data_IF_589398921284
#
_entry.id   IF_589398921284
#
_cell.length_a   1.000
_cell.length_b   1.000
_cell.length_c   1.000
_cell.angle_alpha   90.00
_cell.angle_beta   90.00
_cell.angle_gamma   90.00
#
_symmetry.space_group_name_H-M   'P 1'
#
loop_
_entity.id
_entity.type
_entity.pdbx_description
1 polymer ?
#
# COMPACT_ATOMS: atom_id res chain seq x y z
N UNK A 1 -16.16 -10.29 -17.59
CA UNK A 1 -15.59 -10.26 -16.76
C UNK A 1 -14.19 -10.11 -17.30
N UNK A 2 -13.68 -8.82 -17.06
CA UNK A 2 -12.13 -8.22 -17.66
C UNK A 2 -10.65 -8.82 -17.74
N UNK A 3 -9.70 -8.82 -18.70
CA UNK A 3 -8.74 -9.62 -17.87
C UNK A 3 -7.90 -8.62 -16.85
N UNK A 4 -7.64 -9.34 -15.99
CA UNK A 4 -6.48 -8.43 -14.62
C UNK A 4 -5.78 -8.35 -14.66
N UNK A 5 -4.78 -6.97 -14.57
CA UNK A 5 -3.69 -6.90 -15.05
C UNK A 5 -2.27 -7.40 -14.11
N UNK A 6 -1.29 -7.62 -14.34
CA UNK A 6 -0.65 -8.46 -13.62
C UNK A 6 0.76 -7.24 -13.83
N UNK A 7 1.78 -7.43 -12.80
CA UNK A 7 2.66 -6.93 -12.54
C UNK A 7 4.16 -8.26 -12.98
N UNK A 8 4.87 -7.42 -13.55
CA UNK A 8 6.40 -8.63 -14.27
C UNK A 8 7.57 -7.73 -13.83
N UNK A 9 8.25 -8.25 -13.03
CA UNK A 9 9.50 -8.01 -12.61
C UNK A 9 10.87 -9.04 -13.05
N UNK A 10 11.81 -8.94 -13.85
CA UNK A 10 12.42 -9.97 -14.25
C UNK A 10 13.52 -10.16 -13.18
N UNK A 11 14.08 -9.09 -12.81
CA UNK A 11 15.25 -8.56 -11.49
C UNK A 11 14.66 -7.21 -10.74
N UNK A 12 15.31 -7.12 -9.59
CA UNK A 12 15.22 -6.06 -8.79
C UNK A 12 15.81 -4.90 -9.47
N UNK A 13 16.74 -5.03 -10.59
CA UNK A 13 17.39 -3.97 -11.29
C UNK A 13 16.89 -3.74 -12.11
N UNK A 14 15.61 -4.18 -12.84
CA UNK A 14 14.65 -3.76 -13.86
C UNK A 14 13.89 -3.21 -13.47
N UNK A 15 13.30 -2.69 -13.94
CA UNK A 15 11.89 -1.49 -13.93
C UNK A 15 10.63 -2.57 -13.25
N UNK A 16 9.74 -2.41 -13.01
CA UNK A 16 8.54 -3.28 -12.90
C UNK A 16 7.96 -2.85 -14.17
N UNK A 17 7.16 -3.71 -14.91
CA UNK A 17 5.97 -3.32 -15.59
C UNK A 17 4.99 -3.73 -15.34
N UNK A 18 3.71 -2.98 -15.74
CA UNK A 18 2.18 -3.29 -15.43
C UNK A 18 1.74 -3.81 -16.51
N UNK A 19 0.86 -4.79 -16.93
CA UNK A 19 0.65 -5.25 -17.83
C UNK A 19 -0.81 -5.12 -18.19
N UNK A 20 -1.31 -5.58 -19.81
CA UNK A 20 -2.52 -5.10 -19.62
C UNK A 20 -3.67 -5.60 -18.53
N UNK A 21 -4.77 -4.81 -18.77
CA UNK A 21 -5.95 -5.28 -18.02
C UNK A 21 -6.65 -4.22 -16.66
N UNK A 22 -7.43 -4.79 -16.17
CA UNK A 22 -7.91 -4.41 -14.83
C UNK A 22 -7.15 -3.97 -13.87
N UNK A 23 -7.16 -2.61 -13.15
CA UNK A 23 -6.11 -1.93 -12.11
C UNK A 23 -7.08 -1.91 -11.19
N UNK A 24 -6.77 -3.23 -9.98
CA UNK A 24 -7.79 -2.82 -8.52
C UNK A 24 -6.69 -1.98 -7.46
N UNK A 25 -6.91 -1.70 -6.36
CA UNK A 25 -5.84 -1.41 -5.44
C UNK A 25 -4.93 -1.97 -4.77
N UNK A 26 -5.55 -3.27 -4.67
CA UNK A 26 -4.38 -4.22 -4.50
C UNK A 26 -2.90 -4.74 -5.51
N UNK A 27 -3.52 -4.29 -6.79
CA UNK A 27 -2.47 -4.27 -7.86
C UNK A 27 -1.87 -2.60 -7.95
N UNK A 28 -2.62 -1.46 -7.66
CA UNK A 28 -1.90 -0.53 -7.64
C UNK A 28 -1.13 -0.24 -6.20
N UNK A 29 -1.39 -0.74 -5.37
CA UNK A 29 -0.72 -1.30 -4.11
C UNK A 29 1.19 -2.05 -4.28
N UNK A 30 0.60 -3.02 -5.02
CA UNK A 30 1.22 -3.42 -5.85
C UNK A 30 2.47 -3.06 -6.08
N UNK A 31 2.31 -2.77 -7.48
CA UNK A 31 2.89 -1.59 -8.57
C UNK A 31 3.80 -0.75 -7.81
N UNK A 32 3.31 0.33 -7.09
CA UNK A 32 3.65 1.29 -6.19
C UNK A 32 5.00 0.81 -5.50
N UNK A 33 4.73 -0.30 -4.45
CA UNK A 33 5.97 -1.35 -3.58
C UNK A 33 6.47 -1.64 -4.90
N UNK A 34 6.23 -2.19 -6.30
CA UNK A 34 7.72 -2.23 -6.87
C UNK A 34 8.12 -1.65 -7.84
N UNK A 35 7.63 -0.43 -8.02
CA UNK A 35 8.55 0.76 -8.39
C UNK A 35 9.35 1.52 -7.49
N UNK A 36 9.24 1.68 -6.09
CA UNK A 36 9.52 2.08 -4.72
C UNK A 36 10.94 0.96 -4.63
N UNK A 37 10.88 0.17 -4.69
CA UNK A 37 12.04 -0.94 -4.43
C UNK A 37 13.00 -0.84 -5.65
N UNK A 38 12.51 -0.59 -6.94
CA UNK A 38 13.52 -0.66 -7.88
C UNK A 38 14.12 0.74 -7.91
N UNK A 39 13.52 2.02 -7.63
CA UNK A 39 13.63 2.91 -7.24
C UNK A 39 14.84 2.98 -6.28
N UNK A 40 14.77 2.40 -5.25
CA UNK A 40 15.70 2.20 -3.95
C UNK A 40 17.04 1.87 -4.50
N UNK A 41 16.92 0.48 -5.31
CA UNK A 41 17.87 -0.14 -5.24
C UNK A 41 18.79 0.60 -6.33
N UNK A 42 18.38 1.82 -7.15
CA UNK A 42 18.88 2.16 -8.03
C UNK A 42 19.74 3.51 -7.96
N UNK A 43 19.56 3.63 -6.91
CA UNK A 43 20.05 4.90 -6.18
C UNK A 43 19.79 6.32 -7.20
N UNK A 44 18.54 5.82 -7.84
CA UNK A 44 18.28 7.55 -8.83
C UNK A 44 18.07 8.85 -8.14
N UNK A 45 19.24 9.64 -7.32
CA UNK A 45 19.51 10.32 -6.84
C UNK A 45 19.28 11.53 -8.12
N UNK A 46 18.56 11.97 -8.35
CA UNK A 46 18.11 13.56 -9.27
C UNK A 46 17.22 13.56 -10.78
N UNK A 47 16.91 12.25 -11.10
CA UNK A 47 15.86 11.70 -11.55
C UNK A 47 14.36 12.25 -11.16
N UNK A 48 13.40 12.87 -11.42
CA UNK A 48 11.68 12.41 -11.16
C UNK A 48 11.58 11.09 -11.24
N UNK A 49 11.39 11.09 -10.20
CA UNK A 49 11.51 9.08 -9.63
C UNK A 49 10.31 8.73 -10.63
N UNK A 50 8.92 9.82 -10.88
CA UNK A 50 7.80 9.19 -11.53
C UNK A 50 8.52 8.79 -13.21
N UNK A 51 9.73 9.69 -13.40
CA UNK A 51 10.11 9.68 -14.99
C UNK A 51 10.46 8.03 -15.21
N UNK A 52 10.89 7.43 -14.22
CA UNK A 52 11.94 6.08 -13.79
C UNK A 52 11.05 4.93 -14.40
N UNK A 53 9.97 5.32 -13.95
CA UNK A 53 9.20 4.02 -13.86
C UNK A 53 7.84 4.12 -14.41
N UNK A 54 7.19 5.58 -14.63
CA UNK A 54 5.89 5.56 -15.49
C UNK A 54 5.80 4.86 -16.59
N UNK A 55 6.82 5.06 -17.34
CA UNK A 55 6.76 4.18 -18.77
C UNK A 55 6.73 2.76 -18.67
N UNK A 56 7.14 2.12 -17.35
CA UNK A 56 6.71 0.55 -17.57
C UNK A 56 5.08 0.11 -17.80
N UNK A 57 4.47 1.21 -17.82
CA UNK A 57 2.93 0.51 -18.67
C UNK A 57 2.83 -0.24 -20.12
N UNK A 58 1.99 -1.43 -19.71
CA UNK A 58 1.69 -1.93 -21.27
C UNK A 58 0.48 -1.52 -21.74
N UNK A 59 -0.73 -1.16 -20.84
CA UNK A 59 -2.31 -1.24 -20.91
C UNK A 59 -2.00 0.03 -22.26
N UNK A 60 -2.92 0.09 -23.20
CA UNK A 60 -3.18 1.20 -24.46
C UNK A 60 -3.88 2.32 -23.56
N UNK A 61 -4.84 2.19 -22.37
CA UNK A 61 -4.73 3.23 -21.63
C UNK A 61 -3.45 3.84 -20.55
N UNK A 62 -3.14 3.22 -20.39
CA UNK A 62 -2.11 3.92 -19.70
C UNK A 62 -1.10 4.36 -20.77
N UNK A 63 -0.69 3.73 -22.03
CA UNK A 63 0.08 4.61 -22.67
C UNK A 63 -0.44 5.69 -23.54
N UNK A 64 -1.60 5.79 -23.96
CA UNK A 64 -2.42 7.27 -23.98
C UNK A 64 -2.49 8.25 -23.40
N UNK A 65 -2.58 7.78 -21.79
CA UNK A 65 -2.78 8.79 -20.99
C UNK A 65 -1.09 9.23 -20.83
N UNK A 66 0.06 8.28 -20.78
CA UNK A 66 1.73 8.84 -20.48
C UNK A 66 1.71 9.90 -21.78
N UNK A 67 0.95 9.68 -23.17
CA UNK A 67 1.70 10.32 -23.97
C UNK A 67 0.92 11.85 -23.87
N UNK A 68 -0.18 12.21 -23.74
CA UNK A 68 -0.85 13.40 -23.47
C UNK A 68 -0.26 14.21 -22.09
N UNK A 69 0.35 13.26 -21.01
CA UNK A 69 0.94 13.99 -20.12
C UNK A 69 2.36 14.06 -19.35
N UNK A 70 3.20 13.19 -20.51
CA UNK A 70 4.22 13.01 -20.36
C UNK A 70 5.44 13.89 -19.53
N UNK A 71 5.08 15.56 -20.38
CA UNK A 71 5.79 16.68 -19.78
C UNK A 71 5.25 17.12 -18.14
N UNK A 72 4.21 16.79 -18.22
CA UNK A 72 3.67 16.75 -16.52
C UNK A 72 4.06 16.26 -15.88
N UNK A 73 4.15 14.97 -16.01
CA UNK A 73 4.29 13.36 -15.22
C UNK A 73 6.03 13.87 -14.63
N UNK A 74 6.84 13.89 -15.63
CA UNK A 74 7.95 14.27 -15.41
C UNK A 74 8.53 14.99 -14.52
N UNK A 75 7.71 16.10 -14.27
CA UNK A 75 8.03 16.88 -13.13
C UNK A 75 6.98 16.48 -11.59
N UNK A 76 6.55 15.72 -11.60
CA UNK A 76 5.20 15.61 -10.87
C UNK A 76 6.05 14.43 -9.56
N UNK A 77 6.11 14.64 -8.35
CA UNK A 77 6.21 14.37 -7.03
C UNK A 77 5.68 12.85 -6.94
N UNK A 78 6.18 12.12 -6.16
CA UNK A 78 5.95 10.53 -6.15
C UNK A 78 4.45 10.46 -5.45
N UNK A 79 4.13 11.39 -4.26
CA UNK A 79 2.31 11.30 -3.93
C UNK A 79 1.62 11.71 -4.85
N UNK A 80 1.80 12.47 -5.81
CA UNK A 80 0.77 13.00 -6.92
C UNK A 80 0.81 12.38 -7.94
N UNK A 81 1.78 11.52 -8.31
CA UNK A 81 1.73 10.82 -9.26
C UNK A 81 1.09 9.34 -9.06
N UNK A 82 1.03 8.70 -7.47
CA UNK A 82 0.04 7.86 -7.19
C UNK A 82 -1.19 7.93 -7.22
N UNK A 83 -1.42 9.28 -6.70
CA UNK A 83 -2.93 9.90 -6.69
C UNK A 83 -3.87 9.96 -8.00
N UNK A 84 -2.61 10.27 -8.86
CA UNK A 84 -3.12 10.56 -10.43
C UNK A 84 -3.73 9.18 -10.55
N UNK A 85 -2.63 7.93 -10.26
CA UNK A 85 -2.71 6.76 -11.16
C UNK A 85 -4.44 6.14 -9.90
N UNK A 86 -4.27 6.55 -8.92
CA UNK A 86 -5.80 6.14 -8.33
C UNK A 86 -6.64 6.72 -8.75
N UNK A 87 -7.18 7.49 -9.22
CA UNK A 87 -8.50 8.99 -9.98
C UNK A 87 -8.32 8.17 -11.01
N UNK A 88 -7.65 8.09 -12.11
CA UNK A 88 -7.52 7.12 -13.19
C UNK A 88 -7.72 5.60 -13.44
N UNK A 89 -7.66 4.96 -12.56
CA UNK A 89 -7.82 3.63 -12.82
C UNK A 89 -8.64 2.83 -11.89
N UNK A 90 -8.88 3.64 -10.76
CA UNK A 90 -10.06 2.71 -9.64
C UNK A 90 -11.47 3.95 -9.95
N UNK A 91 -12.19 3.05 -9.25
CA UNK A 91 -14.02 3.89 -9.28
C UNK A 91 -13.68 4.84 -8.56
N UNK A 92 -14.74 5.93 -8.27
CA UNK A 92 -15.00 6.90 -7.69
C UNK A 92 -14.98 6.94 -6.22
N UNK A 93 -15.18 5.88 -5.71
CA UNK A 93 -15.70 5.61 -4.44
C UNK A 93 -14.45 4.62 -3.96
N UNK A 94 -13.21 4.60 -4.48
CA UNK A 94 -11.97 3.81 -4.34
C UNK A 94 -11.87 4.00 -2.63
N UNK A 95 -11.40 5.41 -2.40
CA UNK A 95 -11.14 5.65 -1.20
C UNK A 95 -12.06 5.29 -0.25
N UNK A 96 -13.16 5.24 -0.24
CA UNK A 96 -14.05 5.02 0.64
C UNK A 96 -14.17 3.30 0.74
N UNK A 97 -13.75 2.85 -0.32
CA UNK A 97 -14.83 1.53 -0.45
C UNK A 97 -13.06 0.59 0.40
N UNK A 98 -12.21 1.35 0.23
CA UNK A 98 -10.66 1.19 0.64
C UNK A 98 -10.47 0.74 2.06
N UNK A 99 -11.18 2.76 2.32
CA UNK A 99 -10.72 2.47 4.25
C UNK A 99 -12.38 1.94 5.03
N UNK A 100 -13.06 1.16 3.89
CA UNK A 100 -14.32 0.02 4.79
C UNK A 100 -13.62 -1.05 4.65
N UNK A 101 -12.91 -1.28 3.45
CA UNK A 101 -11.64 -2.62 3.48
C UNK A 101 -10.94 -2.67 4.63
N UNK A 102 -10.37 -1.62 5.59
CA UNK A 102 -9.65 -1.59 6.03
C UNK A 102 -9.94 -1.92 7.42
N UNK A 103 -11.34 -1.17 7.83
CA UNK A 103 -12.07 -0.97 9.02
C UNK A 103 -12.79 -2.46 9.09
N UNK A 104 -12.78 -3.20 8.21
CA UNK A 104 -13.63 -4.54 8.35
C UNK A 104 -12.63 -6.11 7.99
N UNK A 105 -11.43 -5.45 8.46
CA UNK A 105 -10.68 -6.21 8.14
C UNK A 105 -9.54 -7.10 9.15
N UNK A 106 -10.27 -8.00 9.58
CA UNK A 106 -10.07 -8.90 10.55
C UNK A 106 -8.53 -9.89 10.49
N UNK A 107 -8.09 -10.16 11.75
CA UNK A 107 -6.94 -11.27 11.10
C UNK A 107 -7.01 -12.55 10.90
N UNK A 108 -8.44 -12.94 11.46
CA UNK A 108 -8.82 -14.37 11.58
C UNK A 108 -8.14 -15.40 11.20
N UNK A 109 -8.14 -16.36 10.25
CA UNK A 109 -6.67 -17.47 10.37
C UNK A 109 -5.22 -16.88 10.11
N UNK A 110 -5.07 -15.87 9.58
CA UNK A 110 -3.83 -15.07 9.13
C UNK A 110 -2.95 -15.32 10.57
N UNK A 111 -1.61 -15.20 10.93
CA UNK A 111 -0.65 -14.67 11.13
C UNK A 111 -0.55 -14.07 11.51
N UNK A 112 -0.43 -13.09 12.92
CA UNK A 112 -0.41 -11.78 13.03
C UNK A 112 0.23 -10.91 12.50
N UNK A 113 1.77 -11.04 11.96
CA UNK A 113 2.14 -10.23 11.17
C UNK A 113 1.61 -10.10 10.17
N UNK A 114 1.52 -11.23 9.01
CA UNK A 114 1.07 -11.13 7.64
C UNK A 114 -0.08 -9.86 8.16
N UNK A 115 -1.32 -10.37 8.95
CA UNK A 115 -2.58 -9.13 9.03
C UNK A 115 -2.19 -8.19 9.07
N UNK A 116 -1.18 -7.59 10.20
CA UNK A 116 -0.71 -6.39 10.35
C UNK A 116 -0.34 -5.46 9.32
N UNK A 117 1.04 -6.24 8.34
CA UNK A 117 1.73 -5.34 7.24
C UNK A 117 0.52 -5.84 5.85
N UNK A 118 -0.23 -5.89 5.22
CA UNK A 118 -1.73 -6.22 4.70
C UNK A 118 -2.41 -4.86 4.95
N UNK A 119 -2.65 -5.32 6.32
CA UNK A 119 -3.48 -3.96 6.79
C UNK A 119 -3.01 -2.21 6.70
N UNK A 120 -1.70 -2.36 7.16
CA UNK A 120 -0.82 -1.49 6.98
C UNK A 120 -0.53 -0.83 5.56
N UNK A 121 -0.46 -2.02 4.68
CA UNK A 121 0.14 -1.94 3.09
C UNK A 121 -1.24 -0.90 2.83
N UNK A 122 -2.44 -1.70 3.21
CA UNK A 122 -3.91 -0.88 2.07
C UNK A 122 -4.05 0.52 2.91
N UNK A 123 -3.39 0.81 3.83
CA UNK A 123 -3.64 2.21 4.40
C UNK A 123 -2.62 2.95 3.87
N UNK A 124 -1.62 2.55 3.69
CA UNK A 124 -0.40 3.04 2.99
C UNK A 124 -0.64 3.40 0.79
N UNK A 125 -2.02 3.09 0.74
CA UNK A 125 -2.53 3.08 -0.59
C UNK A 125 -3.45 4.65 -0.54
N UNK A 126 -3.98 4.58 1.10
CA UNK A 126 -4.90 6.25 1.32
C UNK A 126 -3.80 7.36 1.80
N UNK A 127 -2.09 6.76 1.43
CA UNK A 127 -1.29 7.95 1.69
C UNK A 127 -1.64 9.47 1.10
N UNK A 128 -1.88 10.51 1.35
CA UNK A 128 -1.78 11.71 0.93
C UNK A 128 -3.33 12.14 0.61
N UNK A 129 -4.61 11.05 1.34
CA UNK A 129 -5.67 11.46 0.95
C UNK A 129 -6.08 11.65 2.47
N UNK A 130 -7.25 12.09 2.56
CA UNK A 130 -8.04 12.48 4.23
C UNK A 130 -8.63 11.15 4.93
N UNK A 131 -8.75 9.83 4.46
CA UNK A 131 -8.79 8.89 4.42
C UNK A 131 -7.58 7.86 4.82
N UNK A 132 -6.36 8.56 5.04
CA UNK A 132 -5.27 8.01 5.37
C UNK A 132 -5.29 8.27 6.94
N UNK A 133 -5.22 6.78 7.80
CA UNK A 133 -5.27 6.49 9.27
C UNK A 133 -3.84 6.66 9.71
N UNK A 134 -4.11 7.82 10.75
CA UNK A 134 -2.53 8.01 11.47
C UNK A 134 -2.07 6.77 12.23
N UNK A 135 -0.99 6.68 13.06
CA UNK A 135 -0.39 5.66 13.61
C UNK A 135 -1.19 5.36 15.00
N UNK A 136 -2.24 6.18 15.39
CA UNK A 136 -2.75 6.08 16.78
C UNK A 136 -4.40 5.30 16.09
N UNK A 137 -4.67 6.01 15.14
CA UNK A 137 -6.16 4.86 14.60
C UNK A 137 -5.80 3.90 13.87
N UNK A 138 -4.18 3.63 13.25
CA UNK A 138 -4.07 2.53 12.71
C UNK A 138 -3.80 1.06 14.11
N UNK A 139 -3.31 2.10 15.24
CA UNK A 139 -3.29 1.38 16.39
C UNK A 139 -4.67 0.86 16.64
N UNK A 140 -5.20 1.35 16.78
CA UNK A 140 -7.21 1.46 17.45
C UNK A 140 -7.64 0.13 16.22
N UNK A 141 -7.15 0.10 15.22
CA UNK A 141 -7.88 -0.31 13.87
C UNK A 141 -7.42 -2.10 14.22
N UNK A 142 -6.10 -2.33 14.36
CA UNK A 142 -5.00 -3.26 14.60
C UNK A 142 -5.89 -3.67 15.97
N UNK A 143 -5.56 -3.60 16.80
CA UNK A 143 -6.28 -3.93 18.41
C UNK A 143 -7.91 -4.40 18.09
N UNK A 144 -8.56 -3.58 17.22
CA UNK A 144 -10.06 -4.04 16.46
C UNK A 144 -10.14 -5.23 15.82
N UNK A 145 -9.04 -5.74 15.04
CA UNK A 145 -9.06 -6.77 14.16
C UNK A 145 -8.60 -8.12 14.13
N UNK A 146 -7.55 -8.05 15.83
CA UNK A 146 -6.76 -9.15 16.32
C UNK A 146 -7.67 -10.06 16.41
N UNK A 147 -7.20 -11.57 16.58
CA UNK A 147 -7.79 -12.30 17.24
C UNK A 147 -8.58 -12.46 18.61
N UNK A 148 -9.62 -12.82 18.96
CA UNK A 148 -9.95 -12.59 20.14
C UNK A 148 -9.08 -13.21 21.33
N UNK A 149 -8.42 -14.23 21.58
CA UNK A 149 -7.22 -15.06 22.16
C UNK A 149 -6.21 -14.26 22.41
N UNK A 150 -5.48 -14.03 20.96
CA UNK A 150 -4.42 -12.86 21.31
C UNK A 150 -4.95 -11.68 21.76
N UNK A 151 -5.65 -10.83 21.08
CA UNK A 151 -6.46 -9.61 22.00
C UNK A 151 -6.57 -9.45 23.57
N UNK A 152 -7.14 -10.23 23.58
CA UNK A 152 -6.79 -10.85 25.10
C UNK A 152 -5.93 -10.86 25.88
N UNK A 153 -4.76 -11.48 26.12
CA UNK A 153 -3.83 -11.29 26.08
C UNK A 153 -2.78 -10.10 25.78
N UNK A 154 -3.07 -9.51 25.06
CA UNK A 154 -1.86 -8.47 24.76
C UNK A 154 -2.99 -7.28 25.97
N UNK A 155 -3.98 -7.46 26.06
CA UNK A 155 -5.28 -6.69 27.01
C UNK A 155 -4.38 -6.61 28.57
N UNK A 156 -4.72 -8.25 28.20
CA UNK A 156 -3.72 -8.51 29.67
C UNK A 156 -2.23 -8.09 30.49
N UNK A 157 -1.50 -7.84 29.28
CA UNK A 157 0.04 -6.98 29.11
C UNK A 157 -0.26 -5.14 29.63
N UNK A 158 -1.52 -4.92 29.45
CA UNK A 158 -1.49 -4.02 29.36
C UNK A 158 -0.96 -2.86 28.33
N UNK A 159 -0.62 -3.38 27.28
CA UNK A 159 0.24 -2.71 26.42
C UNK A 159 -0.61 -1.50 25.56
N UNK A 160 -1.50 -1.32 25.33
CA UNK A 160 -2.85 -0.09 24.47
C UNK A 160 -2.11 1.17 24.60
N UNK A 161 -1.72 1.36 26.07
CA UNK A 161 -0.85 2.83 26.01
C UNK A 161 0.09 3.45 25.53
N UNK A 162 0.82 2.28 25.48
CA UNK A 162 2.62 2.00 24.72
C UNK A 162 2.16 2.76 23.78
N UNK A 163 3.61 4.24 23.61
CA UNK A 163 3.87 5.18 22.55
C UNK A 163 5.59 5.40 22.24
N UNK A 164 5.83 5.43 21.24
CA UNK A 164 4.85 5.72 20.16
C UNK A 164 4.68 4.55 19.40
N UNK A 165 3.99 4.05 18.21
CA UNK A 165 3.44 3.40 17.91
C UNK A 165 3.92 1.85 17.44
N UNK A 166 5.40 2.65 17.51
CA UNK A 166 6.61 1.65 17.19
C UNK A 166 6.89 0.31 18.43
N UNK A 167 7.19 1.16 19.16
CA UNK A 167 7.06 0.50 20.83
C UNK A 167 6.07 -0.51 20.71
N UNK A 168 4.66 0.11 20.55
CA UNK A 168 3.76 -0.78 20.95
C UNK A 168 3.52 -2.16 19.91
N UNK A 169 3.68 -1.74 18.43
CA UNK A 169 4.09 -2.89 17.54
C UNK A 169 5.63 -4.06 18.38
N UNK A 170 6.41 -3.26 18.77
CA UNK A 170 7.58 -3.91 19.51
C UNK A 170 7.23 -5.27 20.41
N UNK A 171 6.05 -4.30 21.62
CA UNK A 171 5.52 -5.43 22.40
C UNK A 171 4.67 -6.39 21.99
N UNK A 172 3.45 -6.07 20.93
CA UNK A 172 2.45 -6.89 20.34
C UNK A 172 3.57 -7.81 19.80
N UNK A 173 4.58 -7.52 19.28
CA UNK A 173 5.36 -8.90 18.28
C UNK A 173 5.87 -9.41 19.51
N UNK A 174 6.39 -9.60 20.71
CA UNK A 174 6.96 -10.09 21.98
C UNK A 174 5.86 -10.87 21.82
N UNK A 175 4.62 -10.77 22.15
CA UNK A 175 3.33 -11.26 23.04
C UNK A 175 3.23 -12.46 21.66
N UNK A 176 2.81 -12.16 20.67
CA UNK A 176 2.49 -13.24 19.82
C UNK A 176 3.71 -14.28 19.47
N UNK A 177 4.88 -13.94 19.53
CA UNK A 177 5.83 -14.86 19.38
C UNK A 177 5.77 -16.18 20.64
N UNK A 178 5.18 -15.69 21.65
CA UNK A 178 5.13 -16.62 22.67
C UNK A 178 3.29 -17.11 22.99
N UNK A 179 2.32 -16.53 22.01
CA UNK A 179 1.18 -17.11 21.68
C UNK A 179 0.63 -18.37 21.39
#
# INVERSE_FOLDING_TARGET
MGIRATIVQSTPNCPPTLGEGDIDTALLWKWFTKCENYLRHKDVSGLPMTKSVAYGMSDVRTIRWLAATGPVLNQMEWDEYKNQMCFLFLQADWEHTTRMDILCFWQNSKVFIDYMFELMGKNNLLAGTDSFMNNDYMQETIEAGMESKFSWECNCEGIGHIKPFKNWLDEVKHINEHH
#
